data_IF_908522437508
#
_entry.id   IF_908522437508
#
_cell.length_a   1.000
_cell.length_b   1.000
_cell.length_c   1.000
_cell.angle_alpha   90.00
_cell.angle_beta   90.00
_cell.angle_gamma   90.00
#
_symmetry.space_group_name_H-M   'P 1'
#
loop_
_entity.id
_entity.type
_entity.pdbx_description
1 polymer ?
#
# COMPACT_ATOMS: atom_id res chain seq x y z
N UNK A 1 12.79 15.79 3.11
CA UNK A 1 11.61 15.24 2.37
C UNK A 1 10.94 14.90 3.81
N UNK A 2 10.11 15.08 4.14
CA UNK A 2 8.66 14.44 5.51
C UNK A 2 8.64 12.90 5.02
N UNK A 3 7.73 13.12 3.80
CA UNK A 3 6.86 11.53 3.26
C UNK A 3 7.68 11.81 1.69
N UNK A 4 7.47 10.86 1.10
CA UNK A 4 7.57 10.62 0.01
C UNK A 4 6.64 9.72 -0.46
N UNK A 5 6.43 9.54 -1.91
CA UNK A 5 5.49 8.56 -2.68
C UNK A 5 6.20 8.26 -3.93
N UNK A 6 6.16 6.94 -4.48
CA UNK A 6 6.31 6.91 -6.01
C UNK A 6 5.21 6.58 -6.65
N UNK A 7 4.74 7.17 -7.69
CA UNK A 7 3.47 6.42 -8.27
C UNK A 7 3.43 6.21 -9.68
N UNK A 8 3.68 5.18 -10.52
CA UNK A 8 3.64 4.96 -12.00
C UNK A 8 1.70 4.74 -12.53
N UNK A 9 1.95 5.78 -13.41
CA UNK A 9 0.74 5.92 -13.63
C UNK A 9 0.43 6.00 -15.92
N UNK A 10 -0.79 5.67 -15.93
CA UNK A 10 -1.23 5.64 -17.51
C UNK A 10 -2.98 6.28 -17.72
N UNK A 11 -3.18 6.23 -18.18
CA UNK A 11 -4.47 7.20 -18.65
C UNK A 11 -5.68 6.06 -17.77
N UNK A 12 -5.56 5.09 -17.15
CA UNK A 12 -6.63 4.16 -16.56
C UNK A 12 -6.21 3.54 -15.27
N UNK A 13 -4.69 3.94 -15.16
CA UNK A 13 -4.83 3.49 -13.78
C UNK A 13 -3.53 3.98 -13.15
N UNK A 14 -3.68 4.79 -11.92
CA UNK A 14 -2.15 5.31 -11.49
C UNK A 14 -1.98 3.90 -9.90
N UNK A 15 -0.87 3.77 -10.25
CA UNK A 15 -0.52 2.49 -8.99
C UNK A 15 0.88 2.98 -8.06
N UNK A 16 0.39 2.70 -6.51
CA UNK A 16 1.39 3.73 -5.55
C UNK A 16 2.19 2.38 -5.61
N UNK A 17 3.34 2.67 -5.86
CA UNK A 17 4.46 1.87 -5.67
C UNK A 17 4.88 1.65 -4.16
N UNK A 18 5.44 3.06 -3.57
CA UNK A 18 6.03 3.49 -2.63
C UNK A 18 5.39 4.50 -1.89
N UNK A 19 5.18 4.42 -0.63
CA UNK A 19 4.95 5.50 0.87
C UNK A 19 6.34 5.74 1.79
N UNK A 20 6.72 6.34 1.74
CA UNK A 20 7.17 6.11 3.10
C UNK A 20 7.45 8.23 3.90
N UNK A 21 7.65 7.67 5.33
CA UNK A 21 7.65 9.00 6.10
C UNK A 21 8.97 8.90 6.88
N UNK A 22 9.65 9.76 6.74
CA UNK A 22 11.03 9.51 8.04
C UNK A 22 10.59 9.74 9.27
N UNK A 23 11.18 8.88 9.82
CA UNK A 23 11.02 8.29 11.12
C UNK A 23 10.47 9.37 12.13
N UNK A 24 11.05 10.57 12.01
CA UNK A 24 11.19 11.34 13.33
C UNK A 24 9.82 11.94 12.81
N UNK A 25 8.58 12.10 12.08
CA UNK A 25 7.74 12.36 11.33
C UNK A 25 6.34 11.37 11.62
N UNK A 26 6.91 10.52 12.07
CA UNK A 26 5.85 9.31 12.30
C UNK A 26 4.41 9.48 12.67
N UNK A 27 3.36 9.00 12.30
CA UNK A 27 1.95 9.21 13.31
C UNK A 27 2.05 10.60 13.65
N UNK A 28 2.17 11.96 12.20
CA UNK A 28 1.56 12.48 12.39
C UNK A 28 0.47 13.24 11.33
N UNK A 29 0.28 12.23 10.74
CA UNK A 29 -0.61 12.67 9.79
C UNK A 29 0.01 12.49 7.88
N UNK A 30 1.05 12.65 8.22
CA UNK A 30 1.69 13.10 6.83
C UNK A 30 1.49 11.73 6.07
N UNK A 31 1.35 10.52 6.18
CA UNK A 31 1.01 9.68 5.08
C UNK A 31 -0.60 9.82 4.31
N UNK A 32 -1.31 10.44 5.66
CA UNK A 32 -2.63 10.55 5.48
C UNK A 32 -2.82 11.73 4.44
N UNK A 33 -2.16 12.75 4.54
CA UNK A 33 -1.61 13.83 3.78
C UNK A 33 -1.73 13.81 2.36
N UNK A 34 -0.67 12.76 2.70
CA UNK A 34 0.14 12.47 1.16
C UNK A 34 -0.87 11.73 0.45
N UNK A 35 -1.42 10.23 0.73
CA UNK A 35 -2.19 9.60 0.07
C UNK A 35 -4.03 11.14 -0.20
N UNK A 36 -4.48 11.69 0.61
CA UNK A 36 -5.19 12.45 0.07
C UNK A 36 -4.61 13.20 -1.13
N UNK A 37 -3.85 14.31 -1.55
CA UNK A 37 -3.11 14.81 -2.44
C UNK A 37 -2.92 13.65 -3.67
N UNK A 38 -2.09 12.28 -3.81
CA UNK A 38 -3.05 11.13 -4.28
C UNK A 38 -4.08 11.12 -5.00
N UNK A 39 -4.83 11.78 -4.33
CA UNK A 39 -6.49 10.59 -4.77
C UNK A 39 -7.17 11.95 -5.40
N UNK A 40 -6.66 13.46 -5.35
CA UNK A 40 -6.73 14.30 -5.64
C UNK A 40 -6.27 14.67 -6.80
N UNK A 41 -5.01 14.21 -7.04
CA UNK A 41 -4.10 14.56 -8.55
C UNK A 41 -4.66 13.84 -9.49
N UNK A 42 -4.93 12.39 -8.97
CA UNK A 42 -5.43 11.37 -9.79
C UNK A 42 -7.14 11.35 -9.79
N UNK A 43 -7.69 12.22 -9.79
CA UNK A 43 -9.00 12.67 -9.28
C UNK A 43 -10.18 12.02 -10.92
N UNK A 44 -9.26 12.39 -12.07
CA UNK A 44 -9.83 11.59 -13.28
C UNK A 44 -9.05 10.70 -13.87
N UNK A 45 -8.35 10.09 -12.76
CA UNK A 45 -7.80 8.57 -13.44
C UNK A 45 -8.88 7.45 -12.84
N UNK A 46 -9.27 6.32 -13.73
CA UNK A 46 -10.61 5.95 -13.05
C UNK A 46 -9.89 5.01 -11.97
N UNK A 47 -9.14 4.42 -12.17
CA UNK A 47 -8.40 3.62 -11.14
C UNK A 47 -7.09 4.45 -10.15
N UNK A 48 -7.23 4.08 -9.01
CA UNK A 48 -5.96 4.51 -8.01
C UNK A 48 -6.30 3.34 -7.16
N UNK A 49 -4.60 2.28 -7.04
CA UNK A 49 -4.39 0.77 -6.44
C UNK A 49 -3.18 0.93 -6.23
N UNK A 50 -3.35 0.18 -4.83
CA UNK A 50 -2.07 -0.15 -4.37
C UNK A 50 -1.52 -1.94 -3.78
N UNK A 51 -0.85 -1.84 -3.88
CA UNK A 51 -0.14 -3.37 -3.20
C UNK A 51 0.10 -3.49 -1.98
N UNK A 52 0.24 -4.27 -1.24
CA UNK A 52 0.63 -4.26 0.24
C UNK A 52 1.24 -5.79 0.38
N UNK A 53 1.91 -6.28 1.23
CA UNK A 53 2.55 -7.14 1.79
C UNK A 53 1.09 -8.17 2.72
N UNK A 54 0.93 -9.24 3.00
CA UNK A 54 0.30 -10.13 3.98
C UNK A 54 0.96 -11.03 4.36
N UNK A 55 0.92 -11.31 5.31
CA UNK A 55 1.35 -13.01 6.41
C UNK A 55 0.34 -14.16 5.44
N UNK A 56 -0.70 -13.27 5.11
CA UNK A 56 -2.10 -14.66 4.44
C UNK A 56 -2.57 -15.28 6.35
N UNK A 57 -2.04 -15.27 7.27
CA UNK A 57 -3.13 -15.96 8.07
C UNK A 57 -3.99 -14.79 8.61
N UNK A 58 -5.28 -15.17 8.99
CA UNK A 58 -6.11 -14.38 9.57
C UNK A 58 -5.85 -14.02 10.62
N UNK A 59 -5.64 -12.39 11.24
CA UNK A 59 -6.05 -11.77 12.26
C UNK A 59 -3.93 -11.45 12.38
N UNK A 60 -3.61 -11.37 11.67
CA UNK A 60 -2.09 -11.43 11.62
C UNK A 60 -1.57 -10.48 10.30
N UNK A 61 -2.73 -8.82 10.24
CA UNK A 61 -2.10 -8.22 9.11
C UNK A 61 -1.55 -7.12 9.75
N UNK A 62 -0.80 -6.92 8.37
CA UNK A 62 0.33 -5.54 8.97
C UNK A 62 -0.28 -4.19 8.72
N UNK A 63 -0.03 -3.25 9.54
CA UNK A 63 -0.80 -1.80 9.94
C UNK A 63 -0.95 -0.94 8.32
N UNK A 64 -0.56 -1.11 7.37
CA UNK A 64 -0.48 -0.74 6.25
C UNK A 64 -1.56 -1.07 5.68
N UNK A 65 -2.18 -2.26 5.88
CA UNK A 65 -3.63 -2.57 5.20
C UNK A 65 -4.63 -1.93 5.53
N UNK A 66 -4.76 -1.69 7.17
CA UNK A 66 -5.47 -1.07 8.02
C UNK A 66 -5.69 0.65 7.43
N UNK A 67 -4.13 1.08 7.21
CA UNK A 67 -4.23 2.59 7.04
C UNK A 67 -5.06 2.49 5.38
N UNK A 68 -4.16 1.99 4.45
CA UNK A 68 -5.04 2.45 3.46
C UNK A 68 -6.71 2.03 3.07
N UNK A 69 -7.64 1.02 4.21
CA UNK A 69 -8.57 0.82 4.48
C UNK A 69 -9.35 2.60 5.25
N UNK A 70 -8.36 2.64 5.71
CA UNK A 70 -9.04 4.26 6.44
C UNK A 70 -8.93 5.23 5.24
N UNK A 71 -7.90 5.42 4.49
CA UNK A 71 -7.51 6.31 3.47
C UNK A 71 -9.02 6.22 2.38
N UNK A 72 -9.92 5.33 2.35
CA UNK A 72 -10.81 5.02 1.56
C UNK A 72 -10.65 3.71 0.61
N UNK A 73 -9.92 2.94 0.51
CA UNK A 73 -9.16 2.07 -0.31
C UNK A 73 -9.97 0.88 0.09
N UNK A 74 -10.01 -0.19 -0.94
CA UNK A 74 -10.91 -1.83 -0.35
C UNK A 74 -10.18 -2.68 -0.96
N UNK A 75 -10.26 -3.96 -0.86
CA UNK A 75 -9.41 -5.01 -1.30
C UNK A 75 -10.10 -4.92 -2.26
N UNK A 76 -9.17 -5.49 -3.64
CA UNK A 76 -9.61 -5.67 -5.02
C UNK A 76 -9.46 -7.16 -5.31
N UNK A 77 -8.23 -7.46 -4.67
CA UNK A 77 -7.55 -9.09 -5.02
C UNK A 77 -6.26 -9.48 -4.35
N UNK A 78 -6.27 -10.28 -4.76
CA UNK A 78 -5.07 -11.13 -3.93
C UNK A 78 -4.30 -12.16 -4.51
N UNK A 79 -2.44 -12.39 -4.78
CA UNK A 79 -1.81 -12.92 -5.11
C UNK A 79 -1.40 -13.49 -4.33
N UNK A 80 -1.81 -14.88 -4.15
CA UNK A 80 -1.40 -15.96 -3.18
C UNK A 80 0.53 -16.27 -3.37
N UNK A 81 1.33 -16.13 -2.17
CA UNK A 81 2.27 -16.72 -2.07
C UNK A 81 3.70 -15.80 -3.30
N UNK A 82 2.98 -14.53 -3.59
CA UNK A 82 3.84 -13.75 -4.10
C UNK A 82 4.84 -13.22 -3.61
N UNK A 83 5.40 -12.90 -2.46
CA UNK A 83 6.55 -12.64 -2.01
C UNK A 83 7.34 -14.13 -1.76
N UNK A 84 7.08 -15.38 -1.71
CA UNK A 84 7.72 -16.74 -1.65
C UNK A 84 8.27 -17.23 -3.33
N UNK A 85 6.56 -16.76 -4.35
CA UNK A 85 7.58 -17.04 -5.68
C UNK A 85 8.10 -15.75 -6.54
N UNK A 86 8.27 -14.87 -5.87
CA UNK A 86 8.96 -13.49 -6.80
C UNK A 86 10.15 -13.16 -6.26
N UNK A 87 10.59 -13.46 -4.96
CA UNK A 87 12.28 -13.35 -4.10
C UNK A 87 12.34 -14.42 -4.08
N UNK A 88 13.86 -14.71 -4.53
CA UNK A 88 15.04 -15.89 -3.83
C UNK A 88 14.63 -16.10 -1.82
N UNK A 89 14.65 -15.04 -1.05
CA UNK A 89 14.65 -15.23 0.42
C UNK A 89 13.34 -14.86 0.64
N UNK A 90 13.30 -15.15 1.97
CA UNK A 90 12.25 -14.57 3.12
C UNK A 90 12.30 -13.11 2.81
N UNK A 91 11.01 -12.25 2.60
CA UNK A 91 10.67 -10.65 3.22
C UNK A 91 10.11 -10.90 4.80
N UNK A 92 10.88 -9.96 5.39
CA UNK A 92 10.02 -9.90 6.87
C UNK A 92 9.30 -8.43 6.80
N UNK A 93 9.14 -7.54 7.36
CA UNK A 93 8.31 -6.22 7.75
C UNK A 93 9.05 -6.39 9.35
N UNK A 94 8.95 -4.79 9.44
CA UNK A 94 9.60 -4.63 10.99
C UNK A 94 9.39 -5.28 12.51
N UNK A 95 7.83 -6.05 12.17
CA UNK A 95 6.81 -6.67 13.35
C UNK A 95 7.74 -7.90 13.30
N UNK A 96 8.70 -8.40 12.71
CA UNK A 96 9.01 -9.80 12.28
C UNK A 96 8.62 -10.75 11.92
N UNK A 97 6.95 -10.40 11.02
CA UNK A 97 6.16 -11.20 10.34
C UNK A 97 6.85 -11.25 8.70
N UNK A 98 6.39 -12.64 8.70
CA UNK A 98 6.91 -12.60 7.11
C UNK A 98 5.71 -12.26 6.13
N UNK A 99 6.18 -12.18 5.03
CA UNK A 99 5.54 -11.02 3.88
C UNK A 99 5.37 -12.67 2.78
N UNK A 100 3.87 -13.33 2.60
CA UNK A 100 3.83 -13.74 1.84
C UNK A 100 2.80 -14.08 0.20
N UNK A 101 1.61 -13.43 1.04
CA UNK A 101 0.63 -12.72 0.18
C UNK A 101 0.70 -11.37 -0.46
N UNK A 102 0.66 -11.24 -1.71
CA UNK A 102 0.15 -9.47 -1.92
C UNK A 102 -1.34 -9.41 -1.96
N UNK A 103 -1.96 -8.12 -1.21
CA UNK A 103 -3.09 -7.99 -1.29
C UNK A 103 -2.86 -6.70 -1.82
N UNK A 104 -3.91 -6.54 -3.19
CA UNK A 104 -4.16 -4.84 -3.79
C UNK A 104 -5.35 -4.51 -3.58
N UNK A 105 -5.67 -3.09 -3.37
CA UNK A 105 -6.56 -2.16 -3.00
C UNK A 105 -6.58 -1.03 -4.11
N UNK A 106 -7.89 -1.13 -4.29
CA UNK A 106 -8.10 0.31 -5.87
C UNK A 106 -8.87 1.79 -4.38
N UNK A 107 -8.93 2.71 -4.50
CA UNK A 107 -9.77 3.77 -3.89
C UNK A 107 -10.95 3.33 -4.47
N UNK A 108 -12.15 3.70 -3.80
CA UNK A 108 -13.55 3.32 -3.64
C UNK A 108 -14.40 4.44 -3.64
N UNK A 109 -14.59 4.93 -5.00
CA UNK A 109 -15.11 6.42 -5.18
C UNK A 109 -16.76 6.10 -6.00
#
# INVERSE_FOLDING_TARGET
PVCVTVVVSDKETAEIKNLATHPDYLRRGYASRMMSFIVEHYRETPNIIVGTGSTGIPGKEFYQLDFYRKCGFVESHIIKNFFVDNYPEPIFEDNGEQCIDMIYLRYAR
#
